data_IF_953939386289
#
_entry.id   IF_953939386289
#
_cell.length_a   1.000
_cell.length_b   1.000
_cell.length_c   1.000
_cell.angle_alpha   90.00
_cell.angle_beta   90.00
_cell.angle_gamma   90.00
#
_symmetry.space_group_name_H-M   'P 1'
#
loop_
_entity.id
_entity.type
_entity.pdbx_description
1 polymer ?
#
# COMPACT_ATOMS: atom_id res chain seq x y z
N UNK A 1 -2.93 -2.42 0.77
CA UNK A 1 -3.40 -0.25 0.11
C UNK A 1 -3.06 -0.15 2.43
N UNK A 2 -3.49 1.40 2.34
CA UNK A 2 -3.79 1.78 3.32
C UNK A 2 -5.64 2.00 4.07
N UNK A 3 -6.02 1.50 4.34
CA UNK A 3 -7.43 1.62 4.86
C UNK A 3 -7.85 2.35 5.95
N UNK A 4 -7.87 3.05 5.84
CA UNK A 4 -8.52 4.61 7.02
C UNK A 4 -10.35 4.60 6.86
N UNK A 5 -10.51 5.40 8.14
CA UNK A 5 -12.10 5.62 8.69
C UNK A 5 -12.27 7.10 7.93
N UNK A 6 -13.81 6.96 6.86
CA UNK A 6 -13.79 8.09 5.88
C UNK A 6 -13.96 9.02 6.58
N UNK A 7 -14.62 9.24 8.16
CA UNK A 7 -15.10 10.63 8.72
C UNK A 7 -13.86 11.51 8.90
N UNK A 8 -12.62 10.15 9.45
CA UNK A 8 -11.44 10.84 10.24
C UNK A 8 -10.33 11.00 8.58
N UNK A 9 -10.71 10.31 7.43
CA UNK A 9 -10.25 11.47 6.36
C UNK A 9 -10.27 12.69 5.66
N UNK A 10 -11.73 12.81 5.65
CA UNK A 10 -12.46 13.96 4.97
C UNK A 10 -12.05 15.42 6.23
N UNK A 11 -12.30 14.83 7.79
CA UNK A 11 -11.71 15.68 8.85
C UNK A 11 -10.29 15.82 9.11
N UNK A 12 -9.23 15.34 8.76
CA UNK A 12 -8.18 15.09 8.89
C UNK A 12 -7.27 15.20 7.63
N UNK A 13 -7.87 15.49 6.42
CA UNK A 13 -7.35 15.15 5.10
C UNK A 13 -5.63 15.86 5.35
N UNK A 14 -5.41 16.86 5.96
CA UNK A 14 -4.06 17.52 5.65
C UNK A 14 -2.85 16.23 6.71
N UNK A 15 -3.67 15.97 7.60
CA UNK A 15 -2.57 14.85 8.47
C UNK A 15 -2.65 13.86 7.82
N UNK A 16 -3.48 13.38 6.59
CA UNK A 16 -3.51 11.83 6.10
C UNK A 16 -2.59 12.16 4.53
N UNK A 17 -2.45 13.38 4.48
CA UNK A 17 -1.71 13.66 3.27
C UNK A 17 0.05 13.66 3.64
N UNK A 18 0.27 14.27 5.11
CA UNK A 18 1.84 13.91 5.96
C UNK A 18 1.80 12.51 5.99
N UNK A 19 0.95 11.02 6.43
CA UNK A 19 1.14 9.98 6.13
C UNK A 19 1.73 9.57 4.82
N UNK A 20 0.70 10.29 3.83
CA UNK A 20 1.27 9.68 2.26
C UNK A 20 2.68 10.11 2.04
N UNK A 21 2.89 11.30 2.64
CA UNK A 21 4.28 11.56 2.10
C UNK A 21 5.51 10.78 2.97
N UNK A 22 5.04 10.25 3.93
CA UNK A 22 5.85 9.85 5.11
C UNK A 22 6.33 8.65 4.12
N UNK A 23 5.03 7.94 3.92
CA UNK A 23 4.61 6.53 3.73
C UNK A 23 5.77 6.19 2.35
N UNK A 24 6.16 7.05 1.30
CA UNK A 24 7.15 6.77 0.13
C UNK A 24 8.45 7.30 0.93
N UNK A 25 8.74 8.15 1.84
CA UNK A 25 9.99 8.40 1.89
C UNK A 25 10.58 7.00 3.09
N UNK A 26 9.44 6.31 3.83
CA UNK A 26 9.42 5.14 4.07
C UNK A 26 10.12 3.81 2.62
N UNK A 27 9.70 3.96 1.67
CA UNK A 27 9.78 3.08 0.99
C UNK A 27 10.94 3.26 0.41
N UNK A 28 11.67 4.52 0.16
CA UNK A 28 12.69 4.95 -0.59
C UNK A 28 13.58 4.22 0.60
N UNK A 29 14.14 4.89 1.74
CA UNK A 29 14.46 4.57 3.30
C UNK A 29 14.77 3.01 2.76
N UNK A 30 13.59 1.87 2.76
CA UNK A 30 13.72 0.45 2.43
C UNK A 30 14.93 0.16 1.03
N UNK A 31 14.35 1.21 0.40
CA UNK A 31 14.86 0.03 -1.20
C UNK A 31 16.62 0.57 -1.31
N UNK A 32 16.96 1.83 -0.40
CA UNK A 32 18.36 2.35 -0.57
C UNK A 32 19.14 0.86 0.38
N UNK A 33 20.31 0.28 -0.38
CA UNK A 33 21.33 -0.70 0.21
C UNK A 33 21.82 -0.18 1.02
N UNK A 34 21.90 1.13 1.44
CA UNK A 34 22.90 1.78 2.62
C UNK A 34 21.59 1.58 3.95
N UNK A 35 20.66 1.31 3.76
CA UNK A 35 19.68 1.40 5.22
C UNK A 35 19.36 0.39 5.28
N UNK A 36 19.72 -0.78 4.58
CA UNK A 36 19.64 -2.40 4.62
C UNK A 36 19.29 -2.42 6.67
N UNK A 37 20.40 -2.82 6.64
CA UNK A 37 20.30 -2.98 8.10
C UNK A 37 19.92 -2.37 9.08
N UNK A 38 19.74 -1.27 8.88
CA UNK A 38 19.25 -0.41 9.44
C UNK A 38 17.64 -0.78 9.59
N UNK A 39 16.75 -1.00 8.73
CA UNK A 39 15.91 -1.40 7.82
C UNK A 39 15.28 -2.84 9.27
N UNK A 40 16.34 -3.46 8.45
CA UNK A 40 16.09 -4.83 9.37
C UNK A 40 16.28 -4.86 10.98
N UNK A 41 16.93 -3.73 11.44
CA UNK A 41 16.75 -3.77 12.87
C UNK A 41 15.70 -3.27 13.22
N UNK A 42 15.04 -1.92 12.60
CA UNK A 42 13.64 -1.70 13.09
C UNK A 42 12.50 -2.46 12.97
N UNK A 43 12.64 -3.59 11.58
CA UNK A 43 11.49 -4.10 11.75
C UNK A 43 11.26 -5.69 12.20
N UNK A 44 12.65 -6.49 12.34
CA UNK A 44 12.82 -7.45 13.49
C UNK A 44 12.30 -7.34 14.41
N UNK A 45 13.09 -5.87 15.35
CA UNK A 45 12.40 -5.65 16.31
C UNK A 45 11.04 -5.53 16.40
N UNK A 46 9.95 -5.20 15.63
CA UNK A 46 8.75 -5.20 15.68
C UNK A 46 7.91 -6.19 15.92
N UNK A 47 8.57 -7.62 15.49
CA UNK A 47 8.08 -8.98 15.33
C UNK A 47 8.72 -9.72 16.22
N UNK A 48 9.76 -8.95 17.27
CA UNK A 48 10.42 -9.72 18.13
C UNK A 48 11.08 -11.10 17.56
N UNK A 49 12.12 -10.92 16.28
CA UNK A 49 13.32 -12.02 16.04
C UNK A 49 14.43 -11.09 15.54
N UNK A 50 15.14 -12.22 15.42
CA UNK A 50 16.81 -11.40 14.94
C UNK A 50 16.67 -10.71 13.38
N UNK A 51 17.63 -9.37 13.15
CA UNK A 51 17.39 -8.93 11.76
C UNK A 51 18.15 -10.62 10.56
N UNK A 52 18.94 -11.23 11.18
CA UNK A 52 18.85 -12.60 10.45
C UNK A 52 17.70 -12.79 9.93
N UNK A 53 17.05 -13.25 10.98
CA UNK A 53 15.88 -14.14 10.64
C UNK A 53 14.90 -13.58 9.85
N UNK A 54 14.56 -12.00 9.71
CA UNK A 54 13.68 -11.09 9.36
C UNK A 54 14.27 -11.17 7.76
N UNK A 55 15.47 -11.10 7.34
CA UNK A 55 16.40 -11.17 6.05
C UNK A 55 15.23 -11.72 5.08
N UNK A 56 14.97 -12.81 5.20
CA UNK A 56 14.06 -13.60 3.91
C UNK A 56 12.48 -13.31 3.59
N UNK A 57 12.37 -12.31 5.17
CA UNK A 57 10.96 -12.00 4.61
C UNK A 57 10.95 -10.80 3.50
N UNK A 58 11.67 -9.99 4.39
CA UNK A 58 12.31 -8.79 3.38
C UNK A 58 12.48 -8.95 2.23
N UNK A 59 13.15 -10.25 1.49
CA UNK A 59 13.83 -10.20 0.32
C UNK A 59 12.13 -10.89 -0.27
N UNK A 60 11.53 -11.55 0.23
CA UNK A 60 10.19 -11.51 -0.40
C UNK A 60 9.16 -10.66 -0.45
N UNK A 61 9.70 -9.53 -0.25
CA UNK A 61 8.41 -8.11 -0.10
C UNK A 61 8.74 -7.18 -0.74
N UNK A 62 7.99 -6.89 -1.99
CA UNK A 62 8.12 -6.12 -3.06
C UNK A 62 7.38 -4.93 -2.49
N UNK A 63 8.26 -3.34 -2.35
CA UNK A 63 7.12 -2.19 -1.86
C UNK A 63 7.55 -1.64 -3.17
N UNK A 64 6.24 -1.34 -3.41
CA UNK A 64 5.80 -0.21 -4.43
C UNK A 64 6.71 1.17 -4.53
N UNK A 65 7.71 1.94 -5.24
CA UNK A 65 7.85 3.51 -5.58
C UNK A 65 6.97 4.09 -5.97
N UNK A 66 6.71 5.56 -5.57
CA UNK A 66 5.71 6.68 -5.97
C UNK A 66 5.49 5.98 -7.48
N UNK A 67 6.81 6.05 -8.54
CA UNK A 67 6.21 6.16 -10.14
C UNK A 67 6.05 4.81 -10.38
N UNK A 68 6.31 3.65 -9.48
CA UNK A 68 5.96 2.08 -9.89
C UNK A 68 4.59 2.18 -9.73
N UNK A 69 3.67 2.91 -8.19
CA UNK A 69 2.43 3.19 -7.82
C UNK A 69 1.26 3.45 -8.82
N UNK A 70 1.82 5.00 -9.72
CA UNK A 70 0.69 5.73 -10.63
C UNK A 70 0.04 4.62 -11.53
N UNK A 71 0.66 3.94 -12.38
CA UNK A 71 0.32 2.84 -13.11
C UNK A 71 -0.66 2.11 -12.49
N UNK A 72 -0.59 1.18 -11.45
CA UNK A 72 -1.78 1.05 -10.56
C UNK A 72 -2.85 1.28 -10.14
N UNK A 73 -2.95 2.76 -9.58
CA UNK A 73 -4.04 3.47 -9.68
C UNK A 73 -5.01 3.98 -11.36
N UNK A 74 -4.65 3.07 -12.23
CA UNK A 74 -5.27 2.85 -13.18
C UNK A 74 -6.24 2.22 -13.19
N UNK A 75 -7.46 3.02 -13.47
CA UNK A 75 -8.76 1.49 -13.75
C UNK A 75 -8.44 0.76 -15.15
N UNK A 76 -8.29 -0.76 -14.75
CA UNK A 76 -8.23 -1.30 -15.67
C UNK A 76 -8.25 -2.82 -14.87
N UNK A 77 -8.81 -4.01 -15.92
CA UNK A 77 -8.96 -5.02 -15.42
C UNK A 77 -7.55 -6.06 -15.31
N UNK A 78 -7.76 -7.69 -13.90
CA UNK A 78 -6.41 -8.10 -14.17
C UNK A 78 -5.50 -7.31 -12.72
N UNK A 79 -4.73 -8.22 -12.75
CA UNK A 79 -3.92 -7.65 -11.69
C UNK A 79 -2.83 -6.93 -11.55
N UNK A 80 -2.97 -6.32 -12.74
CA UNK A 80 -2.20 -5.09 -13.25
C UNK A 80 -2.26 -3.58 -12.57
N UNK A 81 -4.12 -3.58 -11.91
CA UNK A 81 -4.36 -2.74 -11.49
C UNK A 81 -5.16 -3.24 -10.07
N UNK A 82 -5.08 -1.83 -9.21
CA UNK A 82 -5.84 -1.96 -7.94
C UNK A 82 -7.10 -2.33 -8.01
N UNK A 83 -7.62 -1.70 -9.39
CA UNK A 83 -9.36 -1.76 -9.37
C UNK A 83 -9.74 -3.61 -9.57
N UNK A 84 -8.75 -3.87 -10.62
CA UNK A 84 -8.96 -5.18 -11.20
C UNK A 84 -8.39 -6.30 -10.43
N UNK A 85 -7.64 -5.78 -9.47
CA UNK A 85 -7.37 -6.92 -8.12
C UNK A 85 -8.20 -7.21 -7.47
N UNK A 86 -9.05 -5.96 -7.33
CA UNK A 86 -9.82 -6.07 -6.11
C UNK A 86 -11.49 -6.67 -6.42
N UNK A 87 -11.49 -6.44 -7.43
CA UNK A 87 -12.32 -7.15 -8.52
C UNK A 87 -12.60 -8.53 -8.64
N UNK A 88 -11.20 -9.44 -8.73
CA UNK A 88 -10.99 -10.93 -8.72
C UNK A 88 -11.18 -11.25 -7.08
N UNK A 89 -10.81 -10.12 -6.18
CA UNK A 89 -11.03 -10.85 -4.67
C UNK A 89 -12.45 -10.70 -4.10
N UNK A 90 -12.77 -9.73 -4.84
CA UNK A 90 -14.46 -9.68 -4.78
C UNK A 90 -15.22 -10.83 -5.51
N UNK A 91 -14.60 -11.27 -6.20
CA UNK A 91 -15.87 -12.42 -7.29
C UNK A 91 -15.42 -13.83 -6.50
N UNK A 92 -13.81 -13.59 -6.04
CA UNK A 92 -13.87 -15.32 -5.61
C UNK A 92 -14.46 -14.93 -4.11
N UNK A 93 -14.28 -14.19 -3.49
CA UNK A 93 -15.03 -14.68 -1.87
C UNK A 93 -16.30 -14.83 -2.19
N UNK A 94 -17.35 -13.88 -3.17
CA UNK A 94 -18.59 -14.20 -3.59
C UNK A 94 -18.24 -15.78 -3.81
N UNK A 95 -17.54 -16.27 -5.05
CA UNK A 95 -17.38 -17.86 -5.25
C UNK A 95 -17.40 -18.78 -3.67
N UNK A 96 -16.56 -18.35 -2.64
CA UNK A 96 -16.39 -19.12 -2.31
C UNK A 96 -17.44 -18.95 -1.01
N UNK A 97 -18.22 -18.30 -0.86
CA UNK A 97 -19.33 -18.00 0.00
C UNK A 97 -18.68 -17.32 1.42
N UNK A 98 -17.37 -16.38 1.42
CA UNK A 98 -17.15 -16.14 2.48
C UNK A 98 -18.47 -14.40 2.96
N UNK A 99 -19.61 -13.85 1.25
CA UNK A 99 -20.30 -13.19 1.51
C UNK A 99 -21.10 -13.52 0.30
N UNK A 100 -22.61 -13.24 0.17
CA UNK A 100 -23.49 -13.72 -0.19
C UNK A 100 -22.94 -12.82 -1.41
N UNK A 101 -23.47 -11.87 -1.98
CA UNK A 101 -23.40 -11.00 -3.26
C UNK A 101 -21.81 -9.79 -3.28
N UNK A 102 -21.44 -9.54 -4.64
CA UNK A 102 -21.01 -8.71 -4.42
C UNK A 102 -20.58 -7.47 -4.10
N UNK A 103 -20.10 -6.73 -3.74
CA UNK A 103 -19.36 -5.15 -3.17
C UNK A 103 -19.48 -4.48 -4.19
N UNK A 104 -19.30 -2.66 -3.86
CA UNK A 104 -19.21 -1.91 -4.49
C UNK A 104 -17.74 -1.86 -4.76
N UNK A 105 -16.80 -2.75 -5.01
CA UNK A 105 -15.50 -2.36 -4.46
C UNK A 105 -14.61 -0.74 -4.65
N UNK A 106 -15.12 -0.53 -5.79
CA UNK A 106 -14.46 1.26 -6.52
C UNK A 106 -14.87 2.27 -5.53
N UNK A 107 -15.77 2.31 -4.41
CA UNK A 107 -15.93 3.33 -3.63
C UNK A 107 -15.03 3.31 -2.59
N UNK A 108 -14.52 2.05 -1.97
CA UNK A 108 -13.11 2.25 -1.19
C UNK A 108 -11.90 2.00 -1.52
N UNK A 109 -11.87 2.82 -2.77
CA UNK A 109 -10.32 3.12 -3.52
C UNK A 109 -10.62 4.83 -3.84
N UNK A 110 -9.23 5.32 -2.81
CA UNK A 110 -9.39 6.77 -3.12
C UNK A 110 -7.81 6.93 -3.38
N UNK A 111 -7.49 7.46 -4.58
CA UNK A 111 -5.93 7.54 -4.89
C UNK A 111 -5.40 9.18 -4.75
N UNK A 112 -7.05 9.63 -4.44
CA UNK A 112 -6.27 11.51 -4.37
C UNK A 112 -5.18 12.11 -3.72
N UNK A 113 -4.58 11.44 -2.24
CA UNK A 113 -3.10 11.95 -1.95
C UNK A 113 -2.40 11.40 -1.94
N UNK A 114 -2.34 10.13 -3.14
CA UNK A 114 -0.79 9.75 -3.49
C UNK A 114 -0.59 10.24 -5.20
N UNK A 115 -2.05 10.59 -5.46
CA UNK A 115 -1.44 11.84 -7.13
C UNK A 115 -1.79 12.66 -6.96
N UNK A 116 -1.60 13.32 -5.72
CA UNK A 116 -1.26 14.32 -4.97
C UNK A 116 -0.07 14.77 -5.09
N UNK A 117 0.43 13.82 -3.99
CA UNK A 117 1.76 14.05 -3.61
C UNK A 117 2.13 13.77 -4.94
N UNK A 118 2.11 12.88 -5.87
CA UNK A 118 3.04 12.86 -6.87
C UNK A 118 3.28 13.70 -7.80
N UNK A 119 2.47 14.40 -7.65
CA UNK A 119 2.26 16.40 -8.78
C UNK A 119 3.14 17.03 -7.71
N UNK A 120 3.09 17.25 -6.91
CA UNK A 120 3.90 18.22 -5.54
C UNK A 120 5.53 17.50 -5.95
N UNK A 121 5.66 16.32 -6.23
CA UNK A 121 7.27 15.92 -6.13
C UNK A 121 7.71 15.79 -7.92
N UNK A 122 6.92 16.45 -8.74
CA UNK A 122 7.59 16.61 -10.12
C UNK A 122 8.41 18.02 -10.18
#
# INVERSE_FOLDING_TARGET
LLSVDPESLEARRDDWSKVVKVWYRIADFIKDEENIDEALEILSKRVAISPEEYEPFLEGTYILSLEEVLPIWKEAEGLGSVYGSTKIADDFNVEQGVYDEPLNTVQYLDPSLTLEYAESVK
#
